data_IF_483889699333
#
_entry.id   IF_483889699333
#
_cell.length_a   1.000
_cell.length_b   1.000
_cell.length_c   1.000
_cell.angle_alpha   90.00
_cell.angle_beta   90.00
_cell.angle_gamma   90.00
#
_symmetry.space_group_name_H-M   'P 1'
#
loop_
_entity.id
_entity.type
_entity.pdbx_description
1 polymer ?
#
# COMPACT_ATOMS: atom_id res chain seq x y z
N UNK A 1 -18.63 16.69 1.92
CA UNK A 1 -17.59 16.42 1.10
C UNK A 1 -16.68 15.07 1.57
N UNK A 2 -16.62 13.94 1.15
CA UNK A 2 -16.21 12.84 0.93
C UNK A 2 -14.86 12.93 0.77
N UNK A 3 -13.83 12.08 1.69
CA UNK A 3 -12.41 12.41 1.04
C UNK A 3 -11.61 11.05 1.37
N UNK A 4 -10.90 10.89 0.24
CA UNK A 4 -9.83 9.83 0.49
C UNK A 4 -8.48 9.95 1.39
N UNK A 5 -8.21 9.29 2.44
CA UNK A 5 -7.57 8.99 3.58
C UNK A 5 -6.67 8.27 1.91
N UNK A 6 -4.96 8.42 2.36
CA UNK A 6 -3.91 7.76 1.85
C UNK A 6 -2.77 7.87 2.61
N UNK A 7 -2.47 6.79 3.33
CA UNK A 7 -1.13 6.64 4.11
C UNK A 7 -0.18 5.84 3.67
N UNK A 8 1.05 6.93 3.81
CA UNK A 8 2.19 6.68 2.75
C UNK A 8 2.68 7.56 2.30
N UNK A 9 1.42 8.64 1.48
CA UNK A 9 1.25 9.89 0.76
C UNK A 9 2.71 10.63 0.38
N UNK A 10 3.59 10.56 0.94
CA UNK A 10 4.26 11.83 0.39
C UNK A 10 5.69 11.68 -0.75
N UNK A 11 5.32 10.00 -1.27
CA UNK A 11 6.56 9.14 -2.04
C UNK A 11 5.80 8.47 -2.57
N UNK A 12 6.46 7.60 -3.77
CA UNK A 12 6.17 6.33 -4.69
C UNK A 12 4.54 6.51 -5.09
N UNK A 13 4.17 5.30 -4.79
CA UNK A 13 2.86 5.25 -5.32
C UNK A 13 1.65 5.53 -4.55
N UNK A 14 1.88 5.82 -3.31
CA UNK A 14 0.77 6.53 -2.44
C UNK A 14 0.69 8.36 -2.84
N UNK A 15 1.96 8.82 -3.05
CA UNK A 15 1.87 10.17 -3.62
C UNK A 15 1.20 10.16 -4.96
N UNK A 16 1.51 9.38 -5.98
CA UNK A 16 0.97 9.20 -6.88
C UNK A 16 -0.62 8.72 -7.17
N UNK A 17 -1.00 8.27 -6.24
CA UNK A 17 -2.42 7.78 -5.82
C UNK A 17 -3.36 9.58 -5.41
N UNK A 18 -2.62 9.74 -4.56
CA UNK A 18 -3.22 11.61 -4.14
C UNK A 18 -2.98 12.51 -5.48
N UNK A 19 -1.87 12.36 -6.15
CA UNK A 19 -2.29 13.26 -7.43
C UNK A 19 -3.16 12.69 -8.33
N UNK A 20 -3.58 11.54 -8.59
CA UNK A 20 -4.53 10.64 -9.69
C UNK A 20 -5.97 11.22 -8.70
N UNK A 21 -6.21 10.76 -7.72
CA UNK A 21 -7.90 11.48 -7.12
C UNK A 21 -7.67 12.40 -7.28
N UNK A 22 -6.30 13.77 -6.56
CA UNK A 22 -6.64 15.28 -7.35
C UNK A 22 -7.12 15.27 -8.28
N UNK A 23 -6.57 14.61 -9.41
CA UNK A 23 -6.95 14.85 -10.74
C UNK A 23 -8.38 14.60 -11.14
N UNK A 24 -9.11 13.50 -10.50
CA UNK A 24 -10.40 13.49 -10.68
C UNK A 24 -11.15 13.84 -9.39
N UNK A 25 -10.67 15.51 -8.85
CA UNK A 25 -11.57 16.37 -8.69
C UNK A 25 -12.66 15.40 -6.95
N UNK A 26 -11.29 14.36 -6.52
CA UNK A 26 -11.64 14.06 -5.02
C UNK A 26 -10.77 14.87 -3.86
N UNK A 27 -11.32 14.99 -3.18
CA UNK A 27 -10.43 15.69 -1.64
C UNK A 27 -9.62 14.59 -0.91
N UNK A 28 -8.47 15.14 -0.48
CA UNK A 28 -7.44 14.22 -0.02
C UNK A 28 -6.98 14.20 1.57
N UNK A 29 -6.75 13.16 2.32
CA UNK A 29 -6.11 13.40 3.47
C UNK A 29 -4.60 12.27 3.34
N UNK A 30 -3.85 13.36 3.28
CA UNK A 30 -2.83 12.89 3.41
C UNK A 30 -1.25 12.38 4.65
N UNK A 31 -1.51 10.88 4.67
CA UNK A 31 -0.81 10.69 5.91
C UNK A 31 0.77 9.78 6.10
N UNK A 32 1.64 10.50 6.56
CA UNK A 32 2.95 10.32 6.01
C UNK A 32 3.91 10.53 7.34
N UNK A 33 5.11 10.27 7.67
CA UNK A 33 6.02 10.99 8.77
C UNK A 33 6.99 12.31 8.34
N UNK A 34 7.00 12.51 6.90
CA UNK A 34 7.31 13.85 6.35
C UNK A 34 6.55 15.08 6.04
N UNK A 35 6.79 15.90 7.10
CA UNK A 35 5.70 16.94 7.36
C UNK A 35 6.01 18.15 5.97
N UNK A 36 7.07 18.09 6.04
CA UNK A 36 7.76 18.96 4.83
C UNK A 36 6.54 18.71 3.02
N UNK A 37 7.09 17.43 3.26
CA UNK A 37 6.71 16.77 1.95
C UNK A 37 5.42 16.49 1.80
N UNK A 38 4.95 16.09 3.10
CA UNK A 38 2.92 15.86 3.06
C UNK A 38 2.86 17.97 2.91
N UNK A 39 3.03 18.66 3.49
CA UNK A 39 2.81 20.18 3.14
C UNK A 39 2.75 20.45 1.62
N UNK A 40 3.88 20.13 1.04
CA UNK A 40 4.12 20.72 -0.43
C UNK A 40 3.56 20.00 -1.23
N UNK A 41 3.14 18.70 -0.71
CA UNK A 41 1.99 18.16 -1.93
C UNK A 41 0.64 18.22 -1.67
N UNK A 42 0.34 18.84 -0.45
CA UNK A 42 -0.89 19.39 -0.25
C UNK A 42 -1.11 20.50 -0.62
N UNK A 43 -0.28 21.52 -0.99
CA UNK A 43 -0.51 23.08 -1.26
C UNK A 43 -0.44 22.55 -2.86
N UNK A 44 0.86 21.61 -3.24
CA UNK A 44 0.29 21.51 -4.93
C UNK A 44 -0.79 21.01 -5.37
N UNK A 45 -1.75 19.83 -4.61
CA UNK A 45 -2.44 19.32 -5.24
C UNK A 45 -4.18 20.19 -4.94
N UNK A 46 -3.73 21.22 -4.21
CA UNK A 46 -5.06 22.48 -3.63
C UNK A 46 -4.89 23.54 -5.12
N UNK A 47 -3.44 23.74 -4.91
CA UNK A 47 -3.37 24.72 -6.13
C UNK A 47 -3.54 24.32 -7.67
N UNK A 48 -3.24 22.96 -8.36
CA UNK A 48 -3.02 22.94 -9.31
C UNK A 48 -4.98 22.05 -9.64
N UNK A 49 -5.19 21.21 -8.93
CA UNK A 49 -6.53 20.44 -9.28
C UNK A 49 -7.61 21.20 -8.50
N UNK A 50 -7.28 22.46 -7.49
CA UNK A 50 -8.85 22.74 -7.18
C UNK A 50 -9.17 22.02 -5.95
N UNK A 51 -9.01 20.75 -5.12
CA UNK A 51 -9.68 20.10 -4.69
C UNK A 51 -8.88 19.90 -2.88
N UNK A 52 -9.58 19.77 -1.78
CA UNK A 52 -9.60 20.09 -0.83
C UNK A 52 -8.67 18.87 -0.22
N UNK A 53 -7.40 19.62 0.73
CA UNK A 53 -6.41 19.07 1.01
C UNK A 53 -6.70 19.03 2.29
N UNK A 54 -5.99 18.25 2.99
CA UNK A 54 -5.61 18.02 4.37
C UNK A 54 -4.28 17.16 4.42
N UNK A 55 -3.44 17.29 5.96
CA UNK A 55 -2.35 15.92 6.09
C UNK A 55 -2.16 16.16 7.43
N UNK A 56 -1.42 14.51 8.11
CA UNK A 56 -1.46 14.61 9.42
C UNK A 56 0.13 14.05 8.98
N UNK A 57 1.52 14.39 9.70
CA UNK A 57 2.37 14.13 10.21
C UNK A 57 2.21 12.65 11.12
N UNK A 58 2.51 11.62 10.94
CA UNK A 58 2.88 10.68 12.12
C UNK A 58 3.41 9.45 11.27
N UNK A 59 4.06 8.92 12.28
CA UNK A 59 5.02 7.14 12.20
C UNK A 59 3.72 6.31 12.93
N UNK A 60 3.73 5.25 11.55
CA UNK A 60 2.54 4.05 11.58
C UNK A 60 3.02 2.76 12.62
N UNK A 61 4.64 3.09 12.95
CA UNK A 61 4.88 2.02 13.28
C UNK A 61 4.50 2.35 15.00
N UNK A 62 4.10 3.93 15.12
CA UNK A 62 3.35 3.37 16.62
C UNK A 62 2.24 3.02 16.43
N UNK A 63 2.40 3.00 18.17
CA UNK A 63 0.85 1.74 18.58
C UNK A 63 -0.27 2.92 18.51
N UNK A 64 -0.23 3.55 18.85
CA UNK A 64 -0.86 4.72 18.67
C UNK A 64 -1.76 5.53 17.35
N UNK A 65 -1.10 5.48 16.39
CA UNK A 65 -1.04 6.31 15.10
C UNK A 65 -2.40 5.92 14.71
N UNK A 66 -3.03 4.64 14.31
CA UNK A 66 -3.93 4.94 13.82
C UNK A 66 -5.73 5.53 14.56
N UNK A 67 -5.72 5.19 15.80
CA UNK A 67 -6.22 6.20 16.74
C UNK A 67 -6.17 7.64 16.49
N UNK A 68 -4.77 7.71 17.17
CA UNK A 68 -4.61 9.46 16.27
C UNK A 68 -4.97 10.03 14.96
N UNK A 69 -4.52 9.39 14.10
CA UNK A 69 -5.46 9.35 12.83
C UNK A 69 -7.48 9.68 12.43
N UNK A 70 -7.57 8.52 13.64
CA UNK A 70 -8.84 8.79 13.23
C UNK A 70 -9.68 9.72 14.12
N UNK A 71 -9.10 10.46 15.23
CA UNK A 71 -9.93 10.80 15.87
C UNK A 71 -9.29 12.51 15.66
N UNK A 72 -8.01 12.64 14.55
CA UNK A 72 -7.95 13.73 14.18
C UNK A 72 -9.01 14.13 12.74
N UNK A 73 -9.20 12.76 11.93
CA UNK A 73 -10.46 12.94 11.01
C UNK A 73 -11.95 13.34 11.60
N UNK A 74 -12.60 13.04 13.14
CA UNK A 74 -13.14 13.22 13.75
C UNK A 74 -13.68 14.53 14.21
N UNK A 75 -12.38 15.30 14.75
CA UNK A 75 -12.06 16.48 15.70
C UNK A 75 -12.31 17.51 13.68
N UNK A 76 -11.92 17.14 13.01
CA UNK A 76 -11.68 18.30 11.76
C UNK A 76 -13.11 17.95 11.13
N UNK A 77 -14.02 17.11 11.61
CA UNK A 77 -15.53 16.61 10.60
C UNK A 77 -14.97 16.21 9.14
N UNK A 78 -13.73 15.38 9.14
CA UNK A 78 -13.35 14.51 8.00
C UNK A 78 -14.40 13.79 7.59
N UNK A 79 -15.38 13.37 6.20
CA UNK A 79 -16.03 12.18 6.01
C UNK A 79 -15.24 11.34 5.47
N UNK A 80 -14.54 10.06 5.62
CA UNK A 80 -13.10 9.28 4.72
C UNK A 80 -14.66 8.60 3.92
N UNK A 81 -15.03 8.37 2.77
CA UNK A 81 -15.40 7.12 2.29
C UNK A 81 -14.41 6.47 0.98
N UNK A 82 -13.45 6.82 1.09
CA UNK A 82 -12.19 6.03 0.42
C UNK A 82 -10.75 5.63 1.60
N UNK A 83 -10.62 4.67 2.12
CA UNK A 83 -9.55 4.57 2.79
C UNK A 83 -8.15 3.85 1.93
N UNK A 84 -7.11 4.38 1.76
CA UNK A 84 -6.10 3.55 0.88
C UNK A 84 -4.87 3.65 2.00
N UNK A 85 -4.66 2.23 2.66
CA UNK A 85 -3.47 1.63 3.61
C UNK A 85 -2.50 1.54 2.43
N UNK A 86 -1.60 2.44 2.32
CA UNK A 86 -0.65 1.89 0.98
C UNK A 86 0.70 2.17 1.98
N UNK A 87 1.11 3.06 3.06
CA UNK A 87 2.08 2.58 3.65
C UNK A 87 2.87 1.26 3.86
N UNK A 88 3.50 1.63 3.51
CA UNK A 88 4.67 -0.12 3.63
C UNK A 88 5.96 0.29 3.49
N UNK A 89 6.99 -0.83 4.14
CA UNK A 89 8.29 -0.83 3.58
C UNK A 89 8.87 -1.94 3.89
N UNK A 90 10.23 -2.39 3.25
CA UNK A 90 10.37 -4.03 3.46
C UNK A 90 12.01 -3.51 3.62
N UNK A 91 12.59 -4.78 4.28
CA UNK A 91 13.67 -4.98 5.08
C UNK A 91 14.50 -6.14 4.15
N UNK A 92 15.13 -5.82 3.54
CA UNK A 92 16.32 -6.87 2.31
C UNK A 92 18.00 -7.26 3.49
N UNK A 93 17.75 -8.68 3.47
CA UNK A 93 18.74 -9.25 3.94
C UNK A 93 18.21 -10.52 4.50
N UNK A 94 19.04 -11.10 5.68
CA UNK A 94 18.94 -12.37 6.33
C UNK A 94 18.46 -12.04 7.49
N UNK A 95 17.56 -12.81 8.04
CA UNK A 95 16.63 -12.58 9.03
C UNK A 95 17.36 -12.34 10.51
N UNK A 96 18.77 -12.43 10.43
CA UNK A 96 19.31 -12.18 11.29
C UNK A 96 20.24 -10.96 11.27
N UNK A 97 20.23 -10.43 9.95
CA UNK A 97 21.00 -9.03 9.39
C UNK A 97 20.18 -7.69 10.47
N UNK A 98 18.92 -8.13 10.69
CA UNK A 98 17.96 -7.06 11.49
C UNK A 98 17.62 -6.77 13.21
N UNK A 99 17.47 -5.99 13.71
CA UNK A 99 16.85 -5.96 14.99
C UNK A 99 15.43 -6.72 15.17
N UNK A 100 15.31 -7.67 16.15
CA UNK A 100 13.69 -7.76 16.51
C UNK A 100 12.78 -7.04 16.34
N UNK A 101 13.55 -5.55 16.68
CA UNK A 101 12.37 -4.57 16.73
C UNK A 101 12.48 -4.17 15.41
N UNK A 102 12.94 -3.58 14.72
CA UNK A 102 12.52 -3.65 12.84
C UNK A 102 12.34 -4.19 12.37
N UNK A 103 11.70 -5.71 12.36
CA UNK A 103 11.30 -6.68 11.98
C UNK A 103 9.52 -6.18 12.49
N UNK A 104 9.61 -6.14 13.71
CA UNK A 104 8.30 -5.49 14.44
C UNK A 104 7.38 -4.18 13.93
N UNK A 105 8.37 -3.26 13.92
CA UNK A 105 8.26 -2.01 13.19
C UNK A 105 7.31 -1.88 11.74
N UNK A 106 7.90 -3.02 11.06
CA UNK A 106 7.20 -3.18 9.67
C UNK A 106 6.59 -3.82 9.31
N UNK A 107 6.38 -4.74 10.76
CA UNK A 107 4.89 -5.68 10.64
C UNK A 107 3.88 -4.78 11.45
N UNK A 108 3.87 -3.93 12.00
CA UNK A 108 3.47 -3.04 12.85
C UNK A 108 2.91 -1.72 11.95
N UNK A 109 3.61 -1.34 10.68
CA UNK A 109 3.40 -0.48 9.93
C UNK A 109 2.65 -1.03 8.52
N UNK A 110 2.95 -2.05 8.37
CA UNK A 110 2.38 -3.42 6.90
C UNK A 110 1.56 -4.39 7.30
N UNK A 111 0.68 -4.21 8.55
CA UNK A 111 0.02 -5.43 8.90
C UNK A 111 -1.04 -4.37 10.17
N UNK A 112 -0.52 -4.58 11.08
CA UNK A 112 -0.87 -4.68 12.07
C UNK A 112 -2.02 -3.00 11.59
N UNK A 113 -1.06 -1.69 11.85
CA UNK A 113 -1.70 -0.54 11.13
C UNK A 113 -2.84 -0.44 10.00
N UNK A 114 -2.92 -1.46 9.25
CA UNK A 114 -4.34 -1.78 7.97
C UNK A 114 -5.21 -2.49 8.82
N UNK A 115 -5.05 -3.17 9.83
CA UNK A 115 -6.46 -3.88 10.60
C UNK A 115 -6.75 -2.45 11.40
N UNK A 116 -5.96 -2.11 11.86
CA UNK A 116 -6.60 -0.52 13.14
C UNK A 116 -7.55 0.31 12.51
N UNK A 117 -6.60 0.86 11.13
CA UNK A 117 -7.32 1.61 10.49
C UNK A 117 -8.73 1.34 9.96
N UNK A 118 -8.69 -0.06 9.21
CA UNK A 118 -9.64 -0.77 8.90
C UNK A 118 -10.71 -1.06 9.78
N UNK A 119 -10.45 -1.31 11.12
CA UNK A 119 -11.47 -1.60 12.26
C UNK A 119 -11.95 -0.06 12.37
N UNK A 120 -11.34 1.07 12.61
CA UNK A 120 -11.45 2.08 13.01
C UNK A 120 -12.47 2.66 12.21
N UNK A 121 -12.25 2.65 10.80
CA UNK A 121 -13.49 3.82 9.63
C UNK A 121 -14.46 2.92 9.28
N UNK A 122 -14.24 1.41 9.30
CA UNK A 122 -15.42 0.37 8.82
C UNK A 122 -16.91 0.98 8.98
N UNK A 123 -16.98 1.30 10.30
CA UNK A 123 -18.99 1.22 10.83
C UNK A 123 -19.30 2.72 10.52
N UNK A 124 -18.84 3.73 10.34
CA UNK A 124 -19.13 4.59 9.33
C UNK A 124 -18.89 4.86 8.21
N UNK A 125 -18.13 4.01 7.15
CA UNK A 125 -17.82 3.67 5.79
C UNK A 125 -19.32 3.25 5.88
N UNK A 126 -19.67 2.09 6.21
CA UNK A 126 -20.95 1.10 6.22
C UNK A 126 -22.15 2.30 6.12
N UNK A 127 -21.97 3.64 6.68
CA UNK A 127 -23.46 3.95 6.65
C UNK A 127 -23.57 5.22 5.06
N UNK A 128 -22.17 5.03 4.43
CA UNK A 128 -22.14 5.55 3.23
C UNK A 128 -22.74 4.84 1.84
N UNK A 129 -23.65 5.74 1.49
CA UNK A 129 -24.28 5.08 0.40
C UNK A 129 -23.10 4.06 -1.02
N UNK A 130 -21.54 4.40 -0.65
CA UNK A 130 -20.43 3.69 -1.21
C UNK A 130 -19.44 4.11 -0.70
N UNK A 131 -18.43 3.21 -0.18
CA UNK A 131 -17.05 3.52 0.38
C UNK A 131 -16.15 2.72 -0.19
N UNK A 132 -14.95 2.79 0.11
CA UNK A 132 -14.00 1.73 -0.89
C UNK A 132 -13.08 1.97 -0.09
N UNK A 133 -12.29 0.61 0.59
CA UNK A 133 -11.04 0.42 1.23
C UNK A 133 -10.28 -0.61 0.13
N UNK A 134 -8.93 0.62 -0.10
CA UNK A 134 -7.96 0.21 -0.79
C UNK A 134 -6.30 -0.59 -0.13
N UNK A 135 -6.26 -2.18 -0.58
CA UNK A 135 -4.60 -2.28 0.48
C UNK A 135 -3.66 -2.83 0.07
N UNK A 136 -2.54 -2.19 0.07
CA UNK A 136 -1.01 -2.32 -0.94
C UNK A 136 -0.78 -3.65 -0.60
N UNK A 137 -0.96 -4.61 -1.23
CA UNK A 137 -0.10 -5.89 -0.94
C UNK A 137 1.17 -5.71 -1.69
N UNK A 138 2.03 -6.49 -2.28
CA UNK A 138 2.60 -6.59 -3.27
C UNK A 138 3.09 -7.99 -4.21
N UNK A 139 3.49 -8.22 -5.77
CA UNK A 139 3.88 -9.20 -6.14
C UNK A 139 4.64 -10.57 -5.34
N UNK A 140 5.18 -9.88 -4.11
CA UNK A 140 5.39 -11.01 -3.20
C UNK A 140 4.96 -11.41 -2.13
N UNK A 141 3.69 -11.08 -2.23
CA UNK A 141 2.24 -11.81 -1.36
C UNK A 141 2.52 -13.30 -2.12
N UNK A 142 2.58 -13.33 -3.10
CA UNK A 142 2.17 -14.72 -3.68
C UNK A 142 3.26 -16.09 -3.44
N UNK A 143 4.20 -16.26 -3.32
CA UNK A 143 5.12 -16.85 -2.48
C UNK A 143 6.52 -16.41 -1.49
N UNK A 144 6.94 -17.19 -1.18
CA UNK A 144 8.85 -17.02 -0.37
C UNK A 144 9.36 -16.43 -1.07
N UNK A 145 9.98 -15.22 -0.16
CA UNK A 145 11.01 -14.16 -0.89
C UNK A 145 12.13 -14.45 -0.07
N UNK A 146 13.05 -15.50 -0.11
CA UNK A 146 14.50 -15.29 0.57
C UNK A 146 15.19 -14.04 0.10
N UNK A 147 15.95 -13.64 1.47
CA UNK A 147 16.40 -12.20 1.40
C UNK A 147 15.03 -10.83 1.42
N UNK A 148 13.59 -11.77 1.67
CA UNK A 148 12.97 -10.09 2.30
C UNK A 148 11.70 -10.78 2.66
N UNK A 149 12.08 -12.34 3.47
CA UNK A 149 11.37 -13.02 4.00
C UNK A 149 10.12 -12.78 4.73
N UNK A 150 10.26 -11.82 5.97
CA UNK A 150 9.71 -10.98 7.02
C UNK A 150 8.42 -10.02 5.75
N UNK A 151 9.23 -9.50 4.95
CA UNK A 151 8.41 -8.37 4.05
C UNK A 151 7.52 -9.51 3.01
N UNK A 152 7.70 -10.13 2.93
CA UNK A 152 6.98 -11.11 1.92
C UNK A 152 5.44 -11.42 2.52
N UNK A 153 6.17 -12.36 4.21
CA UNK A 153 4.90 -12.78 4.97
C UNK A 153 3.60 -11.71 5.20
N UNK A 154 4.66 -10.31 5.36
CA UNK A 154 3.35 -9.39 5.66
C UNK A 154 2.75 -8.87 4.77
N UNK A 155 2.68 -9.28 3.42
CA UNK A 155 2.27 -9.15 1.89
C UNK A 155 1.06 -9.99 1.76
N UNK A 156 1.70 -11.21 1.93
CA UNK A 156 0.66 -12.70 1.89
C UNK A 156 -0.54 -12.67 3.46
N UNK A 157 -0.28 -11.83 4.09
CA UNK A 157 -1.29 -11.30 5.58
C UNK A 157 -2.03 -10.55 4.51
N UNK A 158 -2.04 -9.31 4.36
CA UNK A 158 -2.41 -8.03 3.42
C UNK A 158 -3.64 -8.78 2.48
N UNK A 159 -2.58 -9.46 1.34
CA UNK A 159 -3.59 -10.56 0.09
C UNK A 159 -4.82 -11.08 1.00
N UNK A 160 -4.21 -11.77 1.91
CA UNK A 160 -5.49 -13.19 2.86
C UNK A 160 -6.22 -12.13 3.27
N UNK A 161 -6.11 -10.98 4.38
CA UNK A 161 -6.75 -10.17 5.02
C UNK A 161 -7.93 -9.73 4.28
N UNK A 162 -7.49 -8.55 3.27
CA UNK A 162 -8.08 -8.61 1.78
C UNK A 162 -8.98 -9.09 1.27
N UNK A 163 -8.54 -10.64 0.99
CA UNK A 163 -9.94 -11.30 0.75
C UNK A 163 -10.73 -11.83 1.34
N UNK A 164 -10.44 -12.36 2.26
CA UNK A 164 -11.62 -12.13 3.69
C UNK A 164 -12.75 -11.28 3.96
N UNK A 165 -11.69 -9.92 3.95
CA UNK A 165 -12.44 -9.14 4.59
C UNK A 165 -13.41 -8.66 2.92
N UNK A 166 -13.43 -8.81 1.96
CA UNK A 166 -14.29 -8.49 0.72
C UNK A 166 -15.12 -9.36 0.57
N UNK A 167 -15.00 -10.71 1.20
CA UNK A 167 -15.98 -11.56 1.20
C UNK A 167 -17.14 -11.06 2.42
N UNK A 168 -16.56 -10.43 3.43
CA UNK A 168 -17.66 -10.86 4.61
C UNK A 168 -18.41 -9.14 4.25
N UNK A 169 -17.67 -8.12 3.38
CA UNK A 169 -18.96 -6.78 3.48
C UNK A 169 -19.60 -7.27 2.13
N UNK A 170 -19.38 -8.27 0.97
CA UNK A 170 -19.85 -8.25 -0.26
C UNK A 170 -21.54 -7.87 0.23
N UNK A 171 -22.34 -7.79 1.04
CA UNK A 171 -23.50 -7.79 1.30
C UNK A 171 -23.42 -6.03 2.04
N UNK A 172 -22.55 -5.16 1.87
CA UNK A 172 -22.46 -4.00 2.38
C UNK A 172 -22.27 -2.61 1.22
N UNK A 173 -21.95 -1.39 1.60
CA UNK A 173 -22.32 -0.52 0.65
C UNK A 173 -20.72 -0.62 0.61
N UNK A 174 -19.70 -1.07 1.35
CA UNK A 174 -18.06 -1.01 0.97
C UNK A 174 -17.51 -2.58 0.12
N UNK A 175 -16.91 -1.71 -0.10
CA UNK A 175 -15.68 -2.71 -1.57
C UNK A 175 -14.50 -2.61 -1.03
N UNK A 176 -14.07 -3.52 -0.90
CA UNK A 176 -12.63 -3.86 -0.36
C UNK A 176 -11.63 -4.36 -1.82
N UNK A 177 -10.42 -3.87 -2.07
CA UNK A 177 -9.35 -4.37 -2.66
C UNK A 177 -7.83 -4.47 -2.50
N UNK A 178 -7.62 -5.36 -3.30
CA UNK A 178 -6.07 -5.59 -3.04
C UNK A 178 -5.42 -5.44 -3.97
N UNK A 179 -4.30 -4.71 -4.16
CA UNK A 179 -3.42 -4.20 -5.42
C UNK A 179 -2.09 -4.48 -4.64
N UNK A 180 -2.04 -5.58 -5.99
CA UNK A 180 -0.25 -6.06 -5.82
C UNK A 180 0.12 -5.83 -6.57
N UNK A 181 1.39 -5.06 -6.96
CA UNK A 181 2.34 -4.35 -7.73
C UNK A 181 3.22 -5.28 -7.66
N UNK A 182 4.07 -5.05 -9.13
CA UNK A 182 5.05 -5.56 -9.31
C UNK A 182 5.95 -4.53 -8.58
N UNK A 183 7.29 -4.90 -9.01
CA UNK A 183 8.52 -3.89 -9.21
C UNK A 183 8.17 -2.49 -10.14
N UNK A 184 8.38 -1.29 -9.29
CA UNK A 184 7.93 -0.06 -9.52
C UNK A 184 8.85 1.08 -9.35
N UNK A 185 9.00 1.94 -9.85
CA UNK A 185 10.36 2.94 -9.90
C UNK A 185 9.93 3.95 -8.84
N UNK A 186 10.53 3.90 -7.41
CA UNK A 186 10.28 4.24 -5.91
C UNK A 186 11.27 4.49 -5.71
N UNK A 187 11.27 5.19 -4.51
CA UNK A 187 12.46 4.59 -3.74
C UNK A 187 12.24 2.99 -2.80
N UNK A 188 11.84 2.44 -2.85
CA UNK A 188 11.05 0.87 -2.10
C UNK A 188 12.59 0.57 -2.16
N UNK A 189 13.30 0.43 -3.04
CA UNK A 189 14.27 -0.58 -3.42
C UNK A 189 15.92 0.13 -2.50
N UNK A 190 15.56 1.30 -2.55
CA UNK A 190 16.67 1.88 -1.48
C UNK A 190 16.65 1.88 -0.05
N UNK A 191 15.23 2.01 0.05
CA UNK A 191 14.66 1.95 1.64
C UNK A 191 14.59 0.74 2.18
N UNK A 192 14.47 0.02 1.52
CA UNK A 192 14.90 -1.49 1.75
C UNK A 192 15.97 -2.00 1.73
N UNK A 193 16.77 -1.61 1.38
CA UNK A 193 18.96 -1.93 1.18
C UNK A 193 19.28 -2.74 0.35
N UNK A 194 17.87 -3.04 -0.68
CA UNK A 194 18.12 -3.71 -1.95
C UNK A 194 19.65 -3.19 -3.11
N UNK A 195 21.15 -3.92 -2.55
CA UNK A 195 22.14 -3.81 -3.14
C UNK A 195 22.13 -4.93 -4.14
N UNK A 196 21.46 -5.90 -3.86
CA UNK A 196 22.59 -7.12 -5.56
C UNK A 196 21.92 -6.60 -6.65
N UNK A 197 22.97 -6.43 -7.44
CA UNK A 197 22.88 -5.86 -8.56
C UNK A 197 22.02 -6.21 -10.08
N UNK A 198 21.85 -7.89 -9.66
CA UNK A 198 20.80 -8.49 -10.16
C UNK A 198 19.81 -8.09 -10.14
N UNK A 199 18.85 -7.85 -8.53
CA UNK A 199 17.56 -7.43 -8.05
C UNK A 199 17.42 -6.04 -8.79
N UNK A 200 18.36 -4.63 -8.91
CA UNK A 200 18.43 -3.74 -9.23
C UNK A 200 18.09 -3.52 -10.88
N UNK A 201 19.29 -5.08 -11.49
CA UNK A 201 18.99 -4.74 -13.12
C UNK A 201 17.50 -5.21 -13.49
N UNK A 202 17.30 -6.47 -12.92
CA UNK A 202 15.80 -7.15 -12.92
C UNK A 202 14.74 -5.79 -12.37
N UNK A 203 14.77 -4.86 -11.55
CA UNK A 203 13.69 -3.91 -10.74
C UNK A 203 13.78 -2.95 -12.25
N UNK A 204 15.06 -2.72 -12.67
CA UNK A 204 14.85 -1.40 -13.79
C UNK A 204 14.39 -1.95 -15.10
N UNK A 205 13.89 -2.94 -15.62
CA UNK A 205 14.06 -4.10 -16.68
C UNK A 205 12.81 -4.13 -16.79
N UNK A 206 11.67 -4.32 -15.51
CA UNK A 206 10.22 -4.60 -14.94
C UNK A 206 9.46 -3.30 -14.39
N UNK A 207 10.56 -2.05 -14.16
CA UNK A 207 9.98 -1.57 -13.15
C UNK A 207 8.67 -0.67 -14.16
N UNK A 208 7.56 -0.46 -13.19
CA UNK A 208 6.32 0.46 -13.66
C UNK A 208 6.15 1.47 -12.95
N UNK A 209 5.96 2.60 -14.24
CA UNK A 209 5.77 4.10 -13.55
C UNK A 209 4.67 4.18 -12.62
N UNK A 210 5.05 4.69 -11.47
CA UNK A 210 4.41 4.82 -9.96
C UNK A 210 3.15 5.61 -10.27
N UNK A 211 2.94 6.80 -11.47
CA UNK A 211 1.63 6.85 -12.16
C UNK A 211 0.54 6.44 -12.84
N UNK A 212 1.47 5.05 -13.58
CA UNK A 212 0.68 4.38 -14.07
C UNK A 212 0.31 3.33 -13.09
N UNK A 213 0.87 2.43 -12.08
CA UNK A 213 0.32 2.06 -10.97
C UNK A 213 -1.06 2.35 -10.51
N UNK A 214 -0.63 3.70 -10.10
CA UNK A 214 -1.82 4.76 -9.39
C UNK A 214 -2.94 4.45 -10.09
N UNK A 215 -3.04 4.84 -11.20
CA UNK A 215 -3.74 4.76 -12.35
C UNK A 215 -4.89 3.54 -12.19
N UNK A 216 -4.35 2.53 -12.56
CA UNK A 216 -4.57 1.32 -12.76
C UNK A 216 -5.21 1.25 -11.29
N UNK A 217 -4.95 0.86 -10.44
CA UNK A 217 -5.15 0.85 -8.73
C UNK A 217 -6.31 1.55 -8.92
N UNK A 218 -6.33 2.64 -8.87
CA UNK A 218 -7.50 3.76 -8.46
C UNK A 218 -8.79 3.24 -9.34
N UNK A 219 -8.50 3.04 -10.85
CA UNK A 219 -9.53 2.70 -11.58
C UNK A 219 -10.43 0.96 -10.53
N UNK A 220 -9.39 0.07 -10.47
CA UNK A 220 -9.60 -1.17 -10.10
C UNK A 220 -10.13 -1.16 -8.67
N UNK A 221 -10.06 0.03 -7.96
CA UNK A 221 -10.52 0.28 -6.12
C UNK A 221 -11.75 0.65 -6.88
N UNK A 222 -12.17 1.79 -7.40
CA UNK A 222 -13.45 2.48 -7.75
C UNK A 222 -14.68 1.44 -8.32
N UNK A 223 -13.72 0.70 -9.30
CA UNK A 223 -14.61 -0.50 -10.22
C UNK A 223 -15.18 -1.97 -8.80
N UNK A 224 -14.02 -1.76 -8.04
CA UNK A 224 -15.09 -2.51 -6.94
C UNK A 224 -14.15 -4.02 -7.21
N UNK A 225 -12.68 -4.12 -7.56
CA UNK A 225 -12.25 -5.18 -7.86
C UNK A 225 -12.14 -5.74 -7.13
N UNK A 226 -11.96 -6.86 -6.58
CA UNK A 226 -11.58 -7.77 -5.17
C UNK A 226 -10.23 -7.83 -5.07
N UNK A 227 -8.98 -7.89 -6.83
CA UNK A 227 -7.64 -7.91 -6.47
C UNK A 227 -7.23 -7.36 -7.66
N UNK A 228 -6.04 -6.06 -7.21
CA UNK A 228 -5.74 -5.38 -8.36
C UNK A 228 -4.34 -6.00 -8.66
N UNK A 229 -3.23 -6.39 -10.42
CA UNK A 229 -2.22 -6.73 -10.37
C UNK A 229 -2.41 -5.88 -11.73
N UNK A 230 -1.25 -4.81 -11.39
CA UNK A 230 -1.01 -3.42 -12.18
C UNK A 230 0.36 -4.56 -12.96
N UNK A 231 0.29 -4.48 -14.37
CA UNK A 231 0.93 -4.37 -15.65
C UNK A 231 0.80 -6.23 -16.13
N UNK A 232 1.04 -6.70 -17.04
CA UNK A 232 0.80 -7.89 -17.96
C UNK A 232 1.92 -8.82 -17.40
N UNK A 233 2.88 -8.22 -17.06
CA UNK A 233 4.20 -9.04 -16.42
C UNK A 233 3.68 -9.82 -15.35
N UNK A 234 3.41 -8.87 -14.57
CA UNK A 234 2.80 -9.24 -13.42
C UNK A 234 2.04 -10.01 -13.26
N UNK A 235 0.77 -9.83 -14.01
CA UNK A 235 -0.46 -10.67 -13.22
C UNK A 235 0.22 -12.34 -13.86
N UNK A 236 1.11 -12.45 -15.08
CA UNK A 236 2.36 -14.01 -15.82
C UNK A 236 2.82 -14.12 -14.14
N UNK A 237 3.40 -13.19 -13.64
CA UNK A 237 4.12 -14.06 -12.29
C UNK A 237 3.74 -14.49 -11.24
N UNK A 238 2.12 -13.85 -11.33
CA UNK A 238 0.96 -14.31 -10.08
C UNK A 238 0.66 -15.91 -10.32
N UNK A 239 0.29 -16.41 -11.94
CA UNK A 239 0.10 -16.96 -12.33
C UNK A 239 1.14 -18.31 -12.15
N UNK A 240 2.34 -17.72 -12.28
CA UNK A 240 3.37 -18.92 -12.33
C UNK A 240 3.58 -18.96 -11.15
N UNK A 241 3.93 -18.46 -10.38
CA UNK A 241 3.58 -18.41 -8.36
C UNK A 241 2.56 -19.64 -8.02
N UNK A 242 1.22 -19.37 -9.12
CA UNK A 242 0.35 -20.53 -8.18
C UNK A 242 0.36 -21.49 -8.62
N UNK A 243 1.63 -21.79 -10.06
CA UNK A 243 1.06 -23.22 -10.80
C UNK A 243 2.48 -23.78 -10.38
N UNK A 244 3.77 -23.39 -10.41
CA UNK A 244 5.11 -24.11 -9.94
C UNK A 244 4.96 -24.12 -8.59
N UNK A 245 6.20 -24.64 -8.25
CA UNK A 245 6.79 -25.58 -6.83
C UNK A 245 7.43 -24.98 -6.16
N UNK A 246 7.17 -24.63 -5.00
CA UNK A 246 7.65 -23.53 -4.23
C UNK A 246 8.76 -23.65 -4.00
N UNK A 247 10.11 -24.72 -4.18
CA UNK A 247 11.33 -25.05 -3.93
C UNK A 247 11.99 -24.29 -5.49
N UNK A 248 11.15 -24.40 -6.47
CA UNK A 248 11.68 -23.61 -8.11
C UNK A 248 11.60 -21.95 -7.43
N UNK A 249 10.53 -21.63 -7.03
CA UNK A 249 10.28 -20.38 -6.73
C UNK A 249 11.03 -19.10 -5.83
N UNK A 250 11.32 -20.37 -4.76
CA UNK A 250 12.38 -19.97 -3.57
C UNK A 250 13.93 -20.19 -4.18
N UNK A 251 13.81 -20.74 -4.95
CA UNK A 251 15.70 -20.90 -5.36
C UNK A 251 15.79 -19.84 -6.43
N UNK A 252 14.66 -19.36 -7.27
CA UNK A 252 14.78 -18.11 -8.16
C UNK A 252 14.97 -16.65 -7.59
N UNK A 253 13.96 -16.65 -6.53
CA UNK A 253 14.23 -15.40 -5.45
C UNK A 253 15.28 -15.34 -4.71
N UNK A 254 15.66 -16.64 -4.30
CA UNK A 254 17.45 -16.74 -3.51
C UNK A 254 18.34 -16.34 -4.58
N UNK A 255 18.51 -16.55 -5.72
CA UNK A 255 19.24 -16.31 -6.47
C UNK A 255 19.39 -14.95 -7.12
N UNK A 256 18.03 -14.05 -6.70
CA UNK A 256 17.61 -12.52 -7.18
C UNK A 256 18.06 -11.78 -6.29
N UNK A 257 18.12 -12.17 -4.63
CA UNK A 257 18.16 -11.48 -3.91
C UNK A 257 20.29 -11.61 -2.95
N UNK A 258 20.53 -12.53 -4.20
CA UNK A 258 21.63 -12.92 -3.79
C UNK A 258 22.16 -13.74 -2.61
N UNK A 259 21.37 -14.68 -2.41
CA UNK A 259 21.45 -15.69 -1.56
C UNK A 259 21.39 -16.91 -2.21
#
# INVERSE_FOLDING_TARGET
>A
MNYALITGASKGIGKSMAEELAKRGRPVLLIARSEDLLKELAVQLSSHYKVATAFLAIDLSNKNAASAIYDWCRSNHFVVDMLINNAGYGLNGLLEDYTLQEHLDMMQVNMTSIVELTYLFLPSMKELPKAYIGNMASGAAYQAVPGLNVYAATKAFVLSFSRGLAYELRNTTVSVSCVCPGSTDTQFAQRANVINEKAVKLAKKFNMDPAVVASISIDGILAGKKEIVPGFVNKVAKVLANILPDSLLEKSAAGIYGL
#
